data_IF_345628514558
#
_entry.id   IF_345628514558
#
_cell.length_a   1.000
_cell.length_b   1.000
_cell.length_c   1.000
_cell.angle_alpha   90.00
_cell.angle_beta   90.00
_cell.angle_gamma   90.00
#
_symmetry.space_group_name_H-M   'P 1'
#
loop_
_entity.id
_entity.type
_entity.pdbx_description
1 polymer ?
#
# COMPACT_ATOMS: atom_id res chain seq x y z
N UNK A 1 11.98 -5.11 -56.75
CA UNK A 1 12.41 -6.34 -56.81
C UNK A 1 14.04 -6.77 -56.06
N UNK A 2 13.88 -7.44 -55.29
CA UNK A 2 13.27 -8.78 -54.63
C UNK A 2 13.15 -8.72 -52.88
N UNK A 3 11.78 -8.96 -52.76
CA UNK A 3 12.24 -10.91 -52.09
C UNK A 3 13.52 -11.01 -51.20
N UNK A 4 13.62 -11.62 -50.21
CA UNK A 4 12.33 -12.48 -49.18
C UNK A 4 13.55 -13.50 -48.36
N UNK A 5 12.18 -13.43 -47.39
CA UNK A 5 12.60 -14.54 -46.21
C UNK A 5 13.71 -15.57 -46.28
N UNK A 6 14.41 -16.07 -44.89
CA UNK A 6 14.27 -17.68 -44.38
C UNK A 6 14.79 -17.57 -43.17
N UNK A 7 13.52 -17.72 -42.98
CA UNK A 7 14.01 -18.60 -41.48
C UNK A 7 15.13 -19.55 -41.31
N UNK A 8 15.81 -19.61 -40.03
CA UNK A 8 17.01 -21.35 -39.58
C UNK A 8 16.17 -21.84 -38.22
N UNK A 9 16.59 -22.72 -38.07
CA UNK A 9 15.73 -23.87 -37.60
C UNK A 9 16.44 -24.28 -35.97
N UNK A 10 16.13 -24.45 -35.05
CA UNK A 10 16.21 -25.50 -33.82
C UNK A 10 17.14 -26.11 -33.69
N UNK A 11 18.02 -25.58 -32.31
CA UNK A 11 18.41 -26.95 -31.56
C UNK A 11 18.91 -26.30 -30.17
N UNK A 12 17.74 -27.63 -29.61
CA UNK A 12 19.10 -28.09 -27.91
C UNK A 12 19.60 -27.48 -26.82
N UNK A 13 18.48 -27.16 -25.71
CA UNK A 13 19.08 -27.94 -24.55
C UNK A 13 20.33 -27.11 -23.61
N UNK A 14 19.50 -26.18 -22.74
CA UNK A 14 20.33 -26.40 -21.40
C UNK A 14 19.51 -25.95 -20.30
N UNK A 15 19.44 -27.17 -19.09
CA UNK A 15 18.60 -26.44 -17.66
C UNK A 15 19.52 -25.72 -17.15
N UNK A 16 18.67 -25.13 -15.88
CA UNK A 16 19.25 -23.76 -15.12
C UNK A 16 19.55 -22.53 -15.76
N UNK A 17 18.30 -22.15 -14.65
CA UNK A 17 18.59 -20.67 -13.87
C UNK A 17 18.32 -19.20 -14.72
N UNK A 18 18.13 -18.50 -14.12
CA UNK A 18 17.63 -16.89 -14.04
C UNK A 18 16.93 -16.54 -14.77
N UNK A 19 15.37 -15.78 -13.40
CA UNK A 19 14.86 -14.98 -14.03
C UNK A 19 15.53 -13.67 -14.48
N UNK A 20 15.49 -13.65 -15.81
CA UNK A 20 16.54 -12.09 -16.40
C UNK A 20 15.40 -10.80 -16.23
N UNK A 21 16.45 -9.93 -14.98
CA UNK A 21 16.13 -8.37 -14.96
C UNK A 21 17.00 -8.18 -16.12
N UNK A 22 16.72 -6.79 -16.76
CA UNK A 22 17.34 -6.09 -17.39
C UNK A 22 18.53 -5.71 -17.87
N UNK A 23 18.66 -5.53 -18.90
CA UNK A 23 19.27 -3.96 -19.41
C UNK A 23 19.21 -3.65 -20.97
N UNK A 24 19.71 -2.21 -21.03
CA UNK A 24 19.99 -1.86 -22.39
C UNK A 24 18.48 -0.92 -23.24
N UNK A 25 18.17 0.10 -23.30
CA UNK A 25 18.43 1.33 -23.98
C UNK A 25 18.72 2.45 -23.36
N UNK A 26 19.50 3.47 -23.78
CA UNK A 26 19.75 4.66 -22.89
C UNK A 26 18.68 6.20 -23.50
N UNK A 27 17.81 6.45 -22.21
CA UNK A 27 17.36 7.69 -22.33
C UNK A 27 16.14 8.39 -23.11
N UNK A 28 15.06 8.17 -23.15
CA UNK A 28 13.92 8.71 -23.46
C UNK A 28 12.53 8.02 -23.50
N UNK A 29 11.73 7.96 -22.34
CA UNK A 29 10.08 7.68 -21.78
C UNK A 29 10.83 6.64 -21.01
N UNK A 30 10.64 6.81 -19.14
CA UNK A 30 10.49 6.17 -18.24
C UNK A 30 9.39 5.41 -18.90
N UNK A 31 8.78 4.23 -19.17
CA UNK A 31 7.72 3.51 -19.00
C UNK A 31 6.93 3.27 -18.03
N UNK A 32 6.28 3.36 -17.35
CA UNK A 32 5.36 3.35 -16.34
C UNK A 32 4.70 2.27 -16.76
N UNK A 33 4.52 0.66 -16.05
CA UNK A 33 3.86 0.02 -15.92
C UNK A 33 2.50 0.47 -15.29
N UNK A 34 1.46 0.72 -15.96
CA UNK A 34 0.13 1.13 -15.08
C UNK A 34 -0.90 0.66 -15.33
N UNK A 35 -1.76 0.28 -14.16
CA UNK A 35 -2.98 -0.35 -14.15
C UNK A 35 -3.77 0.15 -14.98
N UNK A 36 -4.86 -0.86 -14.89
CA UNK A 36 -6.08 -0.64 -16.13
C UNK A 36 -7.02 0.63 -15.13
N UNK A 37 -7.24 0.78 -13.76
CA UNK A 37 -7.57 2.11 -13.21
C UNK A 37 -6.79 3.35 -13.54
N UNK A 38 -5.48 3.54 -13.26
CA UNK A 38 -4.69 4.40 -13.56
C UNK A 38 -4.68 4.77 -15.10
N UNK A 39 -5.12 3.98 -16.23
CA UNK A 39 -5.06 4.21 -17.79
C UNK A 39 -6.55 4.90 -17.58
N UNK A 40 -7.42 4.65 -16.71
CA UNK A 40 -8.77 5.16 -17.21
C UNK A 40 -8.80 6.71 -16.37
N UNK A 41 -8.15 7.10 -16.32
CA UNK A 41 -8.17 8.50 -15.37
C UNK A 41 -7.80 9.50 -15.83
N UNK A 42 -8.31 10.74 -16.11
CA UNK A 42 -8.41 11.86 -16.45
C UNK A 42 -7.22 12.52 -16.76
N UNK A 43 -6.67 13.27 -17.81
CA UNK A 43 -5.13 13.15 -17.96
C UNK A 43 -4.33 14.14 -16.57
N UNK A 44 -5.29 15.15 -16.26
CA UNK A 44 -4.57 15.83 -15.20
C UNK A 44 -4.89 14.77 -13.32
N UNK A 45 -5.76 13.87 -13.64
CA UNK A 45 -5.68 12.91 -12.65
C UNK A 45 -4.86 12.23 -12.57
N UNK A 46 -4.42 11.71 -13.75
CA UNK A 46 -3.54 10.26 -14.14
C UNK A 46 -1.94 11.12 -13.68
N UNK A 47 -1.40 12.03 -13.94
CA UNK A 47 -0.53 12.81 -13.71
C UNK A 47 -0.17 12.94 -12.08
N UNK A 48 -1.16 13.60 -12.01
CA UNK A 48 -0.88 13.89 -10.02
C UNK A 48 -0.63 11.96 -9.94
N UNK A 49 -1.82 10.80 -10.17
CA UNK A 49 -1.70 9.45 -9.64
C UNK A 49 0.31 8.77 -9.76
N UNK A 50 0.43 9.22 -11.31
CA UNK A 50 2.08 8.84 -11.51
C UNK A 50 2.91 9.75 -11.25
N UNK A 51 2.96 10.99 -10.23
CA UNK A 51 3.30 11.34 -9.06
C UNK A 51 3.37 11.18 -7.62
N UNK A 52 2.57 10.35 -7.58
CA UNK A 52 2.82 9.41 -6.23
C UNK A 52 3.04 8.02 -6.53
N UNK A 53 2.84 7.24 -7.67
CA UNK A 53 3.66 6.26 -7.61
C UNK A 53 5.43 6.44 -8.04
N UNK A 54 5.80 7.31 -8.23
CA UNK A 54 7.05 7.35 -8.56
C UNK A 54 7.78 7.27 -6.96
N UNK A 55 7.43 7.44 -5.95
CA UNK A 55 7.52 7.51 -4.54
C UNK A 55 8.04 5.89 -4.20
N UNK A 56 7.33 5.26 -5.26
CA UNK A 56 7.57 3.65 -4.92
C UNK A 56 8.87 3.34 -5.88
N UNK A 57 9.89 3.96 -6.22
CA UNK A 57 10.94 3.73 -7.06
C UNK A 57 10.80 3.75 -8.65
N UNK A 58 9.23 4.46 -9.08
CA UNK A 58 8.96 4.78 -10.67
C UNK A 58 8.37 3.70 -11.54
N UNK A 59 8.43 2.63 -10.99
CA UNK A 59 8.15 1.22 -11.84
C UNK A 59 6.66 0.25 -11.19
N UNK A 60 6.02 0.58 -9.92
CA UNK A 60 5.44 -0.11 -9.72
C UNK A 60 4.19 0.16 -8.85
N UNK A 61 3.25 -0.16 -10.17
CA UNK A 61 1.60 0.34 -9.65
C UNK A 61 1.44 -0.51 -8.52
N UNK A 62 0.64 0.24 -7.54
CA UNK A 62 -0.08 -0.81 -6.09
C UNK A 62 -0.94 -1.84 -6.93
N UNK A 63 -1.70 -1.56 -7.62
CA UNK A 63 -2.98 -2.14 -7.96
C UNK A 63 -2.77 -3.18 -8.92
N UNK A 64 -1.43 -3.08 -9.77
CA UNK A 64 -0.22 -4.37 -10.17
C UNK A 64 -0.24 -5.50 -9.24
N UNK A 65 1.10 -4.30 -8.14
CA UNK A 65 1.68 -5.30 -7.05
C UNK A 65 0.54 -6.20 -6.18
N UNK A 66 -0.26 -5.82 -5.94
CA UNK A 66 -1.70 -6.75 -5.77
C UNK A 66 -2.00 -7.61 -6.00
N UNK A 67 -2.05 -8.05 -7.44
CA UNK A 67 -2.00 -9.05 -8.32
C UNK A 67 -0.87 -9.65 -8.39
N UNK A 68 0.23 -9.24 -7.85
CA UNK A 68 2.07 -9.92 -8.20
C UNK A 68 1.95 -11.05 -7.04
N UNK A 69 2.09 -12.73 -7.57
CA UNK A 69 2.26 -13.66 -6.76
C UNK A 69 3.54 -13.87 -6.15
N UNK A 70 4.25 -13.45 -6.70
CA UNK A 70 5.72 -13.03 -6.21
C UNK A 70 5.98 -11.87 -4.71
N UNK A 71 4.84 -11.48 -4.50
CA UNK A 71 5.12 -10.62 -3.33
C UNK A 71 4.26 -11.13 -1.93
N UNK A 72 5.04 -11.35 -0.98
CA UNK A 72 4.70 -11.58 0.31
C UNK A 72 4.17 -10.48 0.89
N UNK A 73 2.99 -10.40 0.94
CA UNK A 73 2.11 -9.58 1.64
C UNK A 73 2.22 -9.96 3.42
N UNK A 74 2.11 -9.43 4.09
CA UNK A 74 2.13 -9.61 5.46
C UNK A 74 1.04 -8.92 5.92
N UNK A 75 0.44 -9.25 7.44
CA UNK A 75 -0.37 -8.80 8.14
C UNK A 75 0.26 -8.35 9.52
N UNK A 76 1.12 -9.15 9.46
CA UNK A 76 2.23 -8.90 11.11
C UNK A 76 2.09 -7.54 11.43
N UNK A 77 1.84 -7.43 12.73
CA UNK A 77 2.27 -5.45 13.59
C UNK A 77 3.90 -5.13 13.69
N UNK A 78 4.57 -6.18 13.43
CA UNK A 78 6.10 -5.86 13.24
C UNK A 78 6.01 -4.59 12.10
N UNK A 79 5.58 -4.53 10.97
CA UNK A 79 6.16 -4.04 9.76
C UNK A 79 4.74 -2.74 9.95
N UNK A 80 3.88 -2.39 11.21
CA UNK A 80 2.76 -1.36 11.08
C UNK A 80 3.68 -0.13 11.18
N UNK A 81 3.84 1.08 10.71
CA UNK A 81 4.42 2.45 11.04
C UNK A 81 4.18 2.94 12.36
N UNK A 82 5.39 3.83 12.43
CA UNK A 82 4.88 4.66 13.79
C UNK A 82 3.93 5.73 13.26
N UNK A 83 2.87 5.59 13.15
CA UNK A 83 1.65 6.72 12.84
C UNK A 83 0.95 7.02 13.77
N UNK A 84 1.21 8.66 14.12
CA UNK A 84 0.94 9.37 15.06
C UNK A 84 -0.46 10.13 14.86
N UNK A 85 -1.28 10.34 15.83
CA UNK A 85 -1.98 11.56 15.92
C UNK A 85 -1.83 12.86 14.64
N UNK A 86 -0.86 13.81 15.40
CA UNK A 86 -0.09 14.40 14.27
C UNK A 86 -0.18 14.20 13.16
N UNK A 87 0.51 13.57 12.80
CA UNK A 87 0.70 13.06 11.22
C UNK A 87 -0.83 12.37 10.50
N UNK A 88 -1.76 12.17 11.38
CA UNK A 88 -3.07 11.72 11.08
C UNK A 88 -3.58 13.33 10.61
N UNK A 89 -3.58 14.26 11.41
CA UNK A 89 -4.31 15.42 11.53
C UNK A 89 -3.29 16.45 10.19
N UNK A 90 -1.76 16.42 9.87
CA UNK A 90 -1.04 17.13 9.57
C UNK A 90 -1.77 16.27 7.80
N UNK A 91 -1.95 15.14 7.52
CA UNK A 91 -2.03 14.46 6.26
C UNK A 91 -3.80 14.93 5.85
N UNK A 92 -4.88 15.07 7.02
CA UNK A 92 -5.91 14.80 6.67
C UNK A 92 -6.20 16.31 6.95
N UNK A 93 -5.94 17.05 7.46
CA UNK A 93 -6.58 18.87 7.31
C UNK A 93 -5.88 19.75 6.72
N UNK A 94 -3.89 19.48 6.33
CA UNK A 94 -3.70 20.44 5.97
C UNK A 94 -3.39 20.27 4.09
N UNK A 95 -3.70 18.97 4.09
CA UNK A 95 -3.60 18.54 2.60
C UNK A 95 -5.00 18.99 2.18
N UNK A 96 -5.07 19.56 0.99
CA UNK A 96 -6.40 19.67 0.40
C UNK A 96 -7.24 18.57 -0.37
N UNK A 97 -8.07 18.34 0.38
CA UNK A 97 -9.12 16.95 -0.65
C UNK A 97 -10.64 17.58 -0.38
N UNK A 98 -11.26 16.74 -1.13
CA UNK A 98 -12.90 16.86 -0.96
C UNK A 98 -13.17 15.60 0.35
N UNK A 99 -13.94 16.55 0.90
CA UNK A 99 -14.44 15.57 2.37
C UNK A 99 -15.48 14.90 2.06
N UNK A 100 -15.29 13.84 1.59
CA UNK A 100 -17.29 13.09 1.55
C UNK A 100 -17.27 11.73 2.91
N UNK A 101 -18.42 12.30 3.50
CA UNK A 101 -19.14 11.11 4.54
C UNK A 101 -19.32 10.03 4.01
N UNK A 102 -18.70 9.10 3.88
CA UNK A 102 -19.02 7.40 3.22
C UNK A 102 -18.77 6.56 4.87
N UNK A 103 -19.88 5.87 4.42
CA UNK A 103 -19.66 5.11 6.11
C UNK A 103 -19.14 3.49 5.77
N UNK A 104 -18.17 3.40 6.11
CA UNK A 104 -17.61 2.25 5.46
C UNK A 104 -16.39 1.32 6.13
N UNK A 105 -16.46 0.10 6.27
CA UNK A 105 -15.71 -0.61 7.88
C UNK A 105 -14.10 -0.82 6.76
N UNK A 106 -13.20 -0.83 7.32
CA UNK A 106 -11.94 -1.57 6.84
C UNK A 106 -12.28 -2.63 7.76
N UNK A 107 -12.03 -4.20 6.49
CA UNK A 107 -12.18 -5.36 7.30
C UNK A 107 -10.81 -5.96 6.58
N UNK A 108 -10.10 -5.69 6.29
CA UNK A 108 -8.80 -6.41 5.44
C UNK A 108 -7.49 -5.45 5.71
N UNK A 109 -6.56 -5.55 6.03
CA UNK A 109 -5.69 -4.53 5.96
C UNK A 109 -4.24 -5.44 5.62
N UNK A 110 -3.38 -4.68 4.56
CA UNK A 110 -1.79 -5.87 4.02
C UNK A 110 -1.11 -4.67 4.32
N UNK A 111 0.20 -5.05 5.11
CA UNK A 111 1.71 -4.46 4.23
C UNK A 111 2.87 -4.87 3.89
N UNK A 112 3.69 -4.02 2.62
CA UNK A 112 4.73 -4.70 1.82
C UNK A 112 5.53 -3.15 2.13
N UNK A 113 7.03 -4.04 2.56
CA UNK A 113 7.77 -2.77 3.29
C UNK A 113 8.67 -2.91 1.75
N UNK A 114 9.02 -2.18 1.42
CA UNK A 114 10.03 -1.66 -0.08
C UNK A 114 11.08 -0.39 0.19
N UNK A 115 12.10 -1.08 0.72
CA UNK A 115 12.91 -0.13 0.71
C UNK A 115 13.04 0.81 2.24
N UNK A 116 12.87 1.91 2.32
CA UNK A 116 12.31 2.33 3.31
C UNK A 116 11.16 3.26 3.52
N UNK A 117 9.87 2.65 2.76
CA UNK A 117 8.84 2.74 2.61
C UNK A 117 7.78 1.42 3.13
N UNK A 118 6.68 1.89 3.64
CA UNK A 118 5.92 0.95 3.91
C UNK A 118 4.19 0.91 2.91
N UNK A 119 4.45 -0.05 2.46
CA UNK A 119 3.39 0.09 1.23
C UNK A 119 1.73 -0.32 1.90
N UNK A 120 0.95 0.21 2.81
CA UNK A 120 0.00 -0.54 2.99
C UNK A 120 -1.61 -0.15 2.01
N UNK A 121 -2.18 -1.70 1.87
CA UNK A 121 -2.84 -1.39 0.90
C UNK A 121 -4.32 -2.03 2.20
N UNK A 122 -5.89 -1.39 1.97
CA UNK A 122 -6.49 -1.47 3.00
C UNK A 122 -8.21 -1.89 1.74
N UNK A 123 -8.94 -2.86 2.56
CA UNK A 123 -10.24 -3.32 1.54
C UNK A 123 -11.09 -3.22 2.28
N UNK A 124 -12.12 -2.28 1.89
CA UNK A 124 -13.39 -1.37 2.32
C UNK A 124 -14.20 -2.44 1.90
N UNK A 125 -14.93 -2.71 2.66
CA UNK A 125 -16.71 -3.06 2.37
C UNK A 125 -18.15 -2.09 2.84
N UNK A 126 -18.67 -1.43 1.40
CA UNK A 126 -19.41 -0.91 1.77
C UNK A 126 -20.98 -1.33 2.68
N UNK A 127 -20.97 -1.98 2.66
CA UNK A 127 -22.26 -3.40 3.45
C UNK A 127 -22.05 -3.28 4.81
N UNK A 128 -23.03 -2.39 5.27
CA UNK A 128 -23.77 -2.88 6.92
C UNK A 128 -24.13 -4.04 6.68
N UNK A 129 -23.72 -4.73 8.03
CA UNK A 129 -23.18 -6.22 8.32
C UNK A 129 -24.80 -6.65 7.62
N UNK A 130 -25.24 -7.78 6.79
CA UNK A 130 -26.30 -8.16 6.70
C UNK A 130 -25.66 -9.64 5.94
N UNK A 131 -26.26 -10.15 6.93
CA UNK A 131 -26.36 -11.77 7.02
C UNK A 131 -26.38 -12.92 5.56
N UNK A 132 -25.15 -13.10 5.26
CA UNK A 132 -24.60 -14.32 4.91
C UNK A 132 -25.85 -14.81 2.96
N UNK A 133 -27.23 -13.80 2.97
CA UNK A 133 -27.86 -14.73 2.15
C UNK A 133 -28.20 -14.12 0.48
N UNK A 134 -27.82 -13.17 0.39
CA UNK A 134 -27.91 -11.90 -1.18
C UNK A 134 -26.87 -11.20 -1.19
N UNK A 135 -25.55 -11.49 -1.36
CA UNK A 135 -24.83 -10.89 -2.23
C UNK A 135 -25.06 -10.58 -3.31
N UNK A 136 -25.25 -9.33 -3.72
CA UNK A 136 -25.16 -8.52 -4.84
C UNK A 136 -23.54 -8.45 -4.95
N UNK A 137 -22.63 -9.49 -5.66
CA UNK A 137 -21.49 -9.95 -6.09
C UNK A 137 -20.84 -8.15 -7.09
N UNK A 138 -21.79 -6.94 -6.98
CA UNK A 138 -21.42 -6.15 -8.07
C UNK A 138 -21.04 -4.52 -7.36
N UNK A 139 -21.43 -4.21 -6.01
CA UNK A 139 -20.52 -3.27 -5.29
C UNK A 139 -19.23 -3.21 -5.02
N UNK A 140 -18.81 -2.48 -6.16
CA UNK A 140 -17.19 -1.82 -6.21
C UNK A 140 -16.46 -1.69 -4.94
N UNK A 141 -15.77 -2.64 -4.58
CA UNK A 141 -14.82 -2.35 -3.38
C UNK A 141 -14.08 -1.65 -3.93
N UNK A 142 -14.14 -0.69 -2.83
CA UNK A 142 -12.91 0.19 -3.02
C UNK A 142 -11.07 -0.40 -2.38
N UNK A 143 -10.49 -0.32 -2.75
CA UNK A 143 -9.05 -0.58 -2.10
C UNK A 143 -8.14 0.69 -2.50
N UNK A 144 -8.16 1.17 -1.01
CA UNK A 144 -7.33 2.28 -0.83
C UNK A 144 -5.67 1.89 -0.78
N UNK A 145 -5.11 2.65 -1.10
CA UNK A 145 -3.77 2.11 -0.44
C UNK A 145 -2.74 3.77 -0.03
N UNK A 146 -2.02 3.59 0.93
CA UNK A 146 -1.65 4.42 1.32
C UNK A 146 0.26 4.14 1.56
N UNK A 147 1.13 4.61 0.97
CA UNK A 147 2.58 4.70 1.02
C UNK A 147 2.92 6.04 2.88
N UNK A 148 3.71 5.19 3.13
CA UNK A 148 4.53 5.63 4.63
C UNK A 148 5.59 5.71 4.66
N UNK A 149 6.50 5.98 5.23
CA UNK A 149 7.77 5.89 5.86
C UNK A 149 7.88 5.04 7.14
N UNK A 150 8.22 4.03 7.51
CA UNK A 150 8.58 3.52 9.19
C UNK A 150 8.73 4.64 10.48
N UNK A 151 8.63 6.14 10.17
CA UNK A 151 8.32 7.17 11.05
C UNK A 151 6.80 7.40 11.03
N UNK A 152 6.41 6.88 10.53
CA UNK A 152 4.61 7.10 10.41
C UNK A 152 4.61 8.21 9.12
N UNK A 153 5.11 9.07 8.60
CA UNK A 153 5.25 10.03 7.73
C UNK A 153 4.51 9.27 6.44
N UNK A 154 3.18 9.95 5.75
CA UNK A 154 2.13 9.65 5.17
C UNK A 154 2.91 10.46 3.62
N UNK A 155 3.26 9.82 2.89
CA UNK A 155 4.51 10.21 1.71
C UNK A 155 3.28 10.15 0.23
N UNK A 156 2.33 9.23 0.02
CA UNK A 156 1.21 8.88 -0.96
C UNK A 156 0.25 8.81 -0.48
N UNK A 157 -0.84 8.63 -1.22
CA UNK A 157 -2.04 8.12 -0.81
C UNK A 157 -3.24 8.33 -1.88
N UNK A 158 -3.95 6.91 -1.81
CA UNK A 158 -4.70 7.22 -3.45
C UNK A 158 -6.21 6.10 -2.88
N UNK A 159 -7.53 6.24 -2.92
CA UNK A 159 -8.90 5.63 -2.89
C UNK A 159 -9.19 5.92 -4.49
N UNK A 160 -10.02 4.34 -4.67
CA UNK A 160 -10.53 4.59 -6.41
C UNK A 160 -12.06 5.11 -5.97
N UNK A 161 -12.46 5.86 -4.53
CA UNK A 161 -13.54 6.53 -3.81
C UNK A 161 -13.31 8.40 -5.22
N UNK A 162 -14.58 8.45 -5.51
CA UNK A 162 -14.52 10.19 -6.17
C UNK A 162 -13.91 11.24 -5.32
N UNK A 163 -13.84 11.10 -3.82
CA UNK A 163 -13.26 12.02 -3.31
C UNK A 163 -11.62 11.85 -3.38
N UNK A 164 -10.99 10.20 -3.73
CA UNK A 164 -10.00 9.26 -3.57
C UNK A 164 -8.64 9.95 -4.31
N UNK A 165 -9.30 10.86 -5.78
CA UNK A 165 -8.80 11.42 -6.60
C UNK A 165 -7.94 12.67 -6.01
N UNK A 166 -8.32 13.17 -5.15
CA UNK A 166 -7.55 13.91 -3.95
C UNK A 166 -6.95 13.63 -2.86
N UNK A 167 -6.48 12.26 -2.40
CA UNK A 167 -5.59 12.13 -1.69
C UNK A 167 -5.81 12.04 -0.43
N UNK A 168 -7.06 12.49 0.27
CA UNK A 168 -7.43 12.67 1.55
C UNK A 168 -8.67 12.02 1.55
N UNK A 169 -9.60 11.46 1.20
CA UNK A 169 -10.95 11.03 1.54
C UNK A 169 -11.26 10.34 2.96
N UNK A 170 -12.28 10.12 3.52
CA UNK A 170 -12.65 9.82 4.96
C UNK A 170 -11.67 7.89 4.77
N UNK A 171 -12.19 7.51 3.33
CA UNK A 171 -11.61 5.83 3.76
C UNK A 171 -9.67 6.28 4.39
N UNK A 172 -9.52 7.15 3.32
CA UNK A 172 -7.92 7.30 3.56
C UNK A 172 -7.62 7.60 5.42
N UNK A 173 -8.64 8.69 5.86
CA UNK A 173 -8.38 8.95 7.14
C UNK A 173 -8.36 7.90 8.10
N UNK A 174 -9.14 6.64 7.78
CA UNK A 174 -10.00 5.81 8.74
C UNK A 174 -8.93 4.35 8.40
N UNK A 175 -8.01 4.46 7.45
CA UNK A 175 -7.07 3.46 7.45
C UNK A 175 -5.95 4.20 8.36
N UNK A 176 -5.54 5.58 8.16
CA UNK A 176 -4.55 5.90 9.10
C UNK A 176 -4.73 5.75 10.63
N UNK A 177 -6.16 5.64 11.15
CA UNK A 177 -6.69 6.01 12.84
C UNK A 177 -6.42 4.23 12.41
N UNK A 178 -7.04 3.70 11.94
CA UNK A 178 -6.23 1.97 12.03
C UNK A 178 -4.99 1.63 12.32
N UNK A 179 -4.56 2.19 11.40
CA UNK A 179 -2.86 2.18 11.54
C UNK A 179 -1.94 2.34 13.33
N UNK A 180 -2.62 4.02 13.30
CA UNK A 180 -2.42 4.19 15.01
C UNK A 180 -2.42 3.55 15.70
N UNK A 181 -4.10 2.72 15.75
CA UNK A 181 -4.62 2.04 16.56
C UNK A 181 -3.71 0.22 16.30
N UNK A 182 -3.51 0.14 15.57
CA UNK A 182 -2.46 -1.22 15.56
C UNK A 182 -1.34 -1.32 16.32
N UNK A 183 -0.65 0.18 15.72
CA UNK A 183 0.34 0.73 16.16
C UNK A 183 0.50 0.85 17.96
N UNK A 184 -0.30 1.22 18.29
CA UNK A 184 -0.72 1.23 20.13
C UNK A 184 -0.59 0.00 20.36
N UNK A 185 -1.35 -0.61 20.02
CA UNK A 185 -1.69 -2.30 20.14
C UNK A 185 -0.47 -3.27 20.42
N UNK A 186 0.34 -2.96 19.47
CA UNK A 186 1.56 -3.22 18.87
C UNK A 186 2.87 -2.74 20.42
N UNK A 187 2.69 -2.10 20.95
CA UNK A 187 3.38 -1.14 22.19
C UNK A 187 2.43 -1.50 23.58
N UNK A 188 1.67 -1.72 23.55
CA UNK A 188 0.58 -1.95 24.82
C UNK A 188 1.50 -3.74 24.74
N UNK A 189 1.43 -4.67 24.18
CA UNK A 189 1.74 -5.85 23.91
C UNK A 189 3.52 -6.27 24.75
N UNK A 190 3.77 -4.51 24.54
CA UNK A 190 5.25 -5.02 24.95
C UNK A 190 5.19 -4.25 26.90
N UNK A 191 5.07 -4.98 27.26
CA UNK A 191 5.07 -5.17 29.06
C UNK A 191 5.63 -4.04 29.78
N UNK A 192 5.04 -3.23 30.34
CA UNK A 192 5.14 -2.26 30.89
C UNK A 192 6.41 -2.42 32.28
N UNK A 193 6.98 -1.92 32.71
CA UNK A 193 8.32 -2.16 33.75
C UNK A 193 7.38 -2.30 35.04
N UNK A 194 5.65 -1.98 34.71
CA UNK A 194 4.81 -2.32 35.95
C UNK A 194 4.17 -3.64 35.67
N UNK A 195 3.98 -4.53 34.59
CA UNK A 195 3.54 -5.16 34.44
C UNK A 195 4.70 -6.44 35.00
N UNK A 196 5.77 -6.08 35.04
CA UNK A 196 7.11 -7.27 35.47
C UNK A 196 6.78 -6.97 36.72
N UNK A 197 7.14 -8.28 37.37
CA UNK A 197 7.11 -8.63 39.12
C UNK A 197 8.26 -7.58 39.44
N UNK A 198 7.87 -6.70 40.85
CA UNK A 198 9.10 -5.91 41.26
C UNK A 198 10.17 -6.88 41.61
N UNK A 199 11.67 -6.27 40.97
CA UNK A 199 12.71 -6.74 41.39
C UNK A 199 13.79 -6.09 42.10
N UNK A 200 13.04 -5.58 42.85
CA UNK A 200 13.79 -4.73 44.35
C UNK A 200 14.27 -5.82 45.22
N UNK A 201 15.45 -5.90 44.90
CA UNK A 201 16.34 -6.51 46.03
C UNK A 201 16.17 -6.00 47.40
N UNK A 202 16.66 -6.39 48.54
CA UNK A 202 16.25 -5.70 49.61
C UNK A 202 17.52 -5.50 50.01
N UNK A 203 18.54 -4.07 50.06
CA UNK A 203 20.13 -3.96 50.43
C UNK A 203 20.55 -4.78 51.95
N UNK A 204 21.61 -5.75 51.39
CA UNK A 204 21.86 -6.32 52.67
C UNK A 204 22.75 -5.42 53.81
N UNK A 205 22.36 -5.48 54.65
CA UNK A 205 23.16 -4.32 55.52
C UNK A 205 24.86 -5.40 56.17
N UNK A 206 25.91 -4.67 55.18
CA UNK A 206 27.51 -5.29 56.05
C UNK A 206 27.58 -3.78 56.61
#
# INVERSE_FOLDING_TARGET
MLGSNSNYFLSLIDGTNICRCFEFFFFTNMTYHLSNHARGLAKDVQERYIKKISVLGGLHDPYILMKDQCIQWTNSLDLVPEVTYPDIFNYLVLTKSAYTLEDGWIYNTKWYAMNDVVLVVAEYSNTEFTVAHSKRLNDAKLLPWIVLKFSGEVVAAHCTCIAGLGECCSHIGAVLFYLQYAFLKKNDTKKSVTDVSAYWTVPSNT
#
